data_IF_420371387122
#
_entry.id   IF_420371387122
#
_cell.length_a   1.000
_cell.length_b   1.000
_cell.length_c   1.000
_cell.angle_alpha   90.00
_cell.angle_beta   90.00
_cell.angle_gamma   90.00
#
_symmetry.space_group_name_H-M   'P 1'
#
loop_
_entity.id
_entity.type
_entity.pdbx_description
1 polymer ?
#
# COMPACT_ATOMS: atom_id res chain seq x y z
N UNK A 1 12.55 -4.38 -8.77
CA UNK A 1 12.27 -5.24 -7.81
C UNK A 1 11.15 -4.33 -7.29
N UNK A 2 11.32 -3.18 -6.53
CA UNK A 2 9.97 -2.46 -6.25
C UNK A 2 8.64 -2.22 -6.52
N UNK A 3 8.90 -2.63 -8.11
CA UNK A 3 8.13 -2.04 -8.74
C UNK A 3 6.56 -3.13 -8.50
N UNK A 4 7.23 -4.63 -8.31
CA UNK A 4 7.05 -5.67 -7.94
C UNK A 4 5.86 -5.46 -6.94
N UNK A 5 6.62 -5.33 -6.11
CA UNK A 5 6.16 -4.96 -4.37
C UNK A 5 5.39 -4.51 -4.74
N UNK A 6 5.22 -3.33 -5.22
CA UNK A 6 3.97 -1.58 -5.60
C UNK A 6 2.76 -2.67 -6.52
N UNK A 7 2.56 -3.27 -7.53
CA UNK A 7 1.81 -3.99 -8.09
C UNK A 7 1.45 -4.53 -7.39
N UNK A 8 2.04 -5.89 -6.50
CA UNK A 8 1.16 -6.47 -5.63
C UNK A 8 0.35 -5.67 -4.56
N UNK A 9 0.70 -4.64 -3.89
CA UNK A 9 0.01 -4.21 -3.10
C UNK A 9 -1.46 -3.50 -3.81
N UNK A 10 -1.34 -2.62 -4.99
CA UNK A 10 -2.28 -2.93 -6.08
C UNK A 10 -3.67 -3.39 -6.22
N UNK A 11 -2.80 -4.66 -5.87
CA UNK A 11 -3.80 -5.99 -5.91
C UNK A 11 -4.55 -6.30 -4.55
N UNK A 12 -3.75 -5.82 -3.75
CA UNK A 12 -4.85 -6.04 -2.31
C UNK A 12 -6.14 -4.36 -2.71
N UNK A 13 -5.68 -3.83 -2.68
CA UNK A 13 -5.92 -2.28 -2.34
C UNK A 13 -7.46 -2.07 -3.35
N UNK A 14 -7.97 -2.87 -4.49
CA UNK A 14 -8.23 -3.06 -5.60
C UNK A 14 -9.86 -3.93 -4.94
N UNK A 15 -9.97 -5.34 -4.32
CA UNK A 15 -11.03 -5.72 -3.57
C UNK A 15 -11.29 -4.92 -2.00
N UNK A 16 -10.38 -3.76 -1.72
CA UNK A 16 -10.98 -3.27 -0.41
C UNK A 16 -11.67 -2.62 -0.88
N UNK A 17 -11.39 -1.23 -2.22
CA UNK A 17 -11.77 -0.33 -2.80
C UNK A 17 -13.20 -0.61 -3.84
N UNK A 18 -13.32 -1.60 -4.38
CA UNK A 18 -14.65 -2.14 -4.60
C UNK A 18 -15.36 -2.66 -3.57
N UNK A 19 -15.53 -2.89 -2.25
CA UNK A 19 -16.26 -3.60 -1.38
C UNK A 19 -16.55 -2.42 0.23
N UNK A 20 -15.76 -1.50 -0.24
CA UNK A 20 -15.66 -0.32 0.42
C UNK A 20 -17.23 0.33 0.96
N UNK A 21 -17.89 0.34 0.35
CA UNK A 21 -19.98 0.62 0.38
C UNK A 21 -19.91 -0.18 1.24
N UNK A 22 -19.74 -1.87 1.67
CA UNK A 22 -20.61 -2.23 2.70
C UNK A 22 -19.52 -2.06 4.13
N UNK A 23 -18.16 -1.80 4.23
CA UNK A 23 -17.58 -1.96 5.31
C UNK A 23 -17.82 -0.28 5.46
N UNK A 24 -17.71 0.57 5.35
CA UNK A 24 -17.82 2.30 5.59
C UNK A 24 -16.48 2.66 5.93
N UNK A 25 -16.34 3.23 7.62
CA UNK A 25 -15.09 3.57 8.51
C UNK A 25 -14.67 2.58 8.73
N UNK A 26 -14.98 1.48 8.65
CA UNK A 26 -13.77 0.22 9.38
C UNK A 26 -12.85 -0.07 8.49
N UNK A 27 -13.60 -0.16 7.05
CA UNK A 27 -12.86 0.14 5.90
C UNK A 27 -11.64 0.65 5.58
N UNK A 28 -12.00 1.82 6.21
CA UNK A 28 -11.01 3.21 6.28
C UNK A 28 -10.02 3.52 7.35
N UNK A 29 -10.60 2.74 8.21
CA UNK A 29 -9.20 2.58 9.22
C UNK A 29 -8.22 1.60 9.08
N UNK A 30 -8.82 0.60 8.82
CA UNK A 30 -8.03 -1.15 7.65
C UNK A 30 -7.23 -0.75 6.97
N UNK A 31 -7.76 0.20 5.73
CA UNK A 31 -6.45 1.16 4.77
C UNK A 31 -5.88 1.74 5.53
N UNK A 32 -5.79 2.96 6.17
CA UNK A 32 -5.01 3.67 6.93
C UNK A 32 -3.55 3.20 7.06
N UNK A 33 -4.01 2.02 8.03
CA UNK A 33 -3.15 0.92 8.92
C UNK A 33 -2.54 0.49 7.60
N UNK A 34 -3.30 -0.13 6.99
CA UNK A 34 -1.76 -0.83 5.85
C UNK A 34 -1.42 -0.20 5.52
N UNK A 35 -1.81 0.95 4.60
CA UNK A 35 -0.56 2.39 4.24
C UNK A 35 0.11 2.54 4.76
N UNK A 36 -0.31 2.60 5.55
CA UNK A 36 0.97 3.44 6.97
C UNK A 36 2.26 2.36 7.62
N UNK A 37 1.83 0.79 7.19
CA UNK A 37 2.60 0.08 7.30
C UNK A 37 3.92 -0.06 5.98
N UNK A 38 2.54 -0.39 5.15
CA UNK A 38 3.69 0.07 3.26
C UNK A 38 4.65 1.16 3.39
N UNK A 39 4.13 2.47 3.49
CA UNK A 39 4.41 3.35 3.31
C UNK A 39 5.79 3.84 4.52
N UNK A 40 5.86 2.72 5.48
CA UNK A 40 6.91 2.51 6.12
C UNK A 40 8.15 2.01 5.84
N UNK A 41 7.89 0.80 5.15
CA UNK A 41 8.67 -0.23 4.13
C UNK A 41 9.38 1.29 3.19
N UNK A 42 8.13 1.93 2.55
CA UNK A 42 8.92 2.94 1.65
C UNK A 42 9.58 3.72 1.81
N UNK A 43 10.06 4.06 3.07
CA UNK A 43 10.45 5.11 3.56
C UNK A 43 12.49 4.65 3.64
N UNK A 44 11.89 3.30 4.39
CA UNK A 44 13.23 2.61 4.60
C UNK A 44 13.59 2.44 3.31
N UNK A 45 13.41 1.84 2.32
CA UNK A 45 14.08 2.38 0.99
C UNK A 45 14.36 2.87 0.55
N UNK A 46 13.68 4.10 0.56
CA UNK A 46 13.87 5.60 0.36
C UNK A 46 15.05 6.18 0.68
N UNK A 47 15.21 6.03 2.11
CA UNK A 47 16.46 6.37 2.78
C UNK A 47 17.49 5.54 2.38
N UNK A 48 17.58 4.29 2.05
CA UNK A 48 18.85 3.34 1.12
C UNK A 48 18.79 3.82 0.26
N UNK A 49 18.34 5.01 -0.51
CA UNK A 49 18.60 4.97 -1.89
C UNK A 49 18.38 4.37 -2.86
N UNK A 50 17.06 3.17 -2.40
CA UNK A 50 16.64 2.07 -3.33
C UNK A 50 15.48 2.37 -4.41
N UNK A 51 14.91 3.91 -4.57
CA UNK A 51 14.16 4.42 -5.18
C UNK A 51 14.50 4.84 -6.62
N UNK A 52 15.62 4.25 -7.35
CA UNK A 52 16.55 3.97 -8.53
C UNK A 52 16.11 3.25 -9.03
N UNK A 53 15.49 3.77 -10.59
CA UNK A 53 14.80 2.61 -11.54
C UNK A 53 15.45 2.83 -12.72
N UNK A 54 16.47 1.70 -13.30
CA UNK A 54 16.96 1.60 -14.23
C UNK A 54 16.31 0.90 -14.77
#
# INVERSE_FOLDING_TARGET
MLFIVFDIEIVFLYPWAVSYDSLGTFALVEMAIFMLTVFVAYAYVWRRGGLTWD
#
